data_IF_215297088214
#
_entry.id   IF_215297088214
#
_cell.length_a   1.000
_cell.length_b   1.000
_cell.length_c   1.000
_cell.angle_alpha   90.00
_cell.angle_beta   90.00
_cell.angle_gamma   90.00
#
_symmetry.space_group_name_H-M   'P 1'
#
loop_
_entity.id
_entity.type
_entity.pdbx_description
1 polymer ?
#
# COMPACT_ATOMS: atom_id res chain seq x y z
N UNK A 1 -11.30 -17.63 11.83
CA UNK A 1 -13.24 -16.85 11.61
C UNK A 1 -13.86 -18.05 11.78
N UNK A 2 -13.34 -19.66 12.04
CA UNK A 2 -14.46 -20.48 12.21
C UNK A 2 -15.12 -20.19 13.96
N UNK A 3 -14.68 -19.80 14.71
CA UNK A 3 -15.26 -19.11 15.99
C UNK A 3 -15.96 -18.14 15.93
N UNK A 4 -16.38 -17.64 14.92
CA UNK A 4 -16.81 -16.30 14.64
C UNK A 4 -17.90 -16.46 13.73
N UNK A 5 -17.99 -17.61 13.55
CA UNK A 5 -19.62 -17.91 12.48
C UNK A 5 -20.85 -17.25 12.86
N UNK A 6 -21.48 -16.66 12.07
CA UNK A 6 -21.38 -16.36 10.49
C UNK A 6 -21.16 -15.11 9.99
N UNK A 7 -20.41 -14.36 11.24
CA UNK A 7 -20.41 -12.66 11.12
C UNK A 7 -19.06 -12.91 10.22
N UNK A 8 -18.89 -11.98 9.42
CA UNK A 8 -17.58 -12.02 8.64
C UNK A 8 -16.82 -10.95 9.26
N UNK A 9 -15.47 -11.48 8.88
CA UNK A 9 -14.46 -11.03 9.16
C UNK A 9 -13.46 -10.12 8.74
N UNK A 10 -13.13 -8.93 9.85
CA UNK A 10 -11.94 -8.17 8.51
C UNK A 10 -10.60 -8.26 9.40
N UNK A 11 -9.82 -8.42 8.21
CA UNK A 11 -8.27 -8.51 9.22
C UNK A 11 -7.40 -7.24 8.59
N UNK A 12 -6.88 -6.52 9.69
CA UNK A 12 -6.26 -5.30 9.32
C UNK A 12 -4.29 -5.95 8.76
N UNK A 13 -3.55 -5.60 7.76
CA UNK A 13 -2.49 -5.83 7.59
C UNK A 13 -1.74 -4.33 7.61
N UNK A 14 -0.57 -4.29 8.23
CA UNK A 14 -0.20 -3.46 8.46
C UNK A 14 1.41 -3.35 7.80
N UNK A 15 1.93 -4.55 7.48
CA UNK A 15 3.57 -5.18 6.84
C UNK A 15 2.86 -6.04 6.23
N UNK A 16 4.35 -6.87 5.59
CA UNK A 16 4.30 -7.95 4.86
C UNK A 16 5.13 -9.38 5.79
N UNK A 17 5.59 -9.06 6.74
CA UNK A 17 6.34 -9.39 7.87
C UNK A 17 5.97 -10.58 8.39
N UNK A 18 4.92 -10.99 8.57
CA UNK A 18 4.11 -12.14 8.43
C UNK A 18 3.28 -12.79 7.43
N UNK A 19 4.12 -12.55 5.92
CA UNK A 19 3.61 -13.29 5.20
C UNK A 19 2.55 -13.65 4.75
N UNK A 20 1.41 -13.14 4.92
CA UNK A 20 0.07 -12.76 4.49
C UNK A 20 -0.22 -12.31 3.28
N UNK A 21 -0.65 -13.47 2.45
CA UNK A 21 -1.73 -13.17 0.94
C UNK A 21 -2.86 -12.86 0.97
N UNK A 22 -3.23 -12.33 0.02
CA UNK A 22 -5.08 -12.00 -0.23
C UNK A 22 -5.33 -13.41 -0.10
N UNK A 23 -4.82 -14.15 -0.87
CA UNK A 23 -5.60 -15.86 -1.23
C UNK A 23 -5.29 -16.38 0.08
N UNK A 24 -4.02 -16.23 0.89
CA UNK A 24 -3.86 -17.07 2.11
C UNK A 24 -5.51 -16.74 3.32
N UNK A 25 -5.45 -15.08 3.69
CA UNK A 25 -6.34 -14.73 4.50
C UNK A 25 -8.17 -15.30 3.50
N UNK A 26 -7.76 -14.81 2.04
CA UNK A 26 -9.59 -15.53 2.10
C UNK A 26 -9.74 -17.01 1.88
N UNK A 27 -8.52 -18.20 1.70
CA UNK A 27 -8.82 -19.19 2.23
C UNK A 27 -9.31 -19.38 3.87
N UNK A 28 -8.34 -18.70 3.92
CA UNK A 28 -8.72 -18.59 5.92
C UNK A 28 -10.29 -18.06 6.19
N UNK A 29 -11.14 -17.62 4.97
CA UNK A 29 -12.45 -17.47 5.30
C UNK A 29 -12.65 -15.65 5.68
N UNK A 30 -11.78 -14.86 5.83
CA UNK A 30 -11.80 -13.39 5.90
C UNK A 30 -12.75 -12.86 4.59
N UNK A 31 -13.27 -11.45 5.06
CA UNK A 31 -14.10 -11.20 3.94
C UNK A 31 -13.79 -9.76 3.82
N UNK A 32 -13.34 -9.30 4.79
CA UNK A 32 -12.25 -8.09 4.27
C UNK A 32 -10.97 -7.77 4.52
N UNK A 33 -10.04 -7.13 4.00
CA UNK A 33 -8.65 -6.47 4.50
C UNK A 33 -8.81 -5.20 4.26
N UNK A 34 -8.32 -4.62 5.67
CA UNK A 34 -8.09 -3.35 5.61
C UNK A 34 -6.81 -2.99 5.99
N UNK A 35 -5.96 -1.77 5.37
CA UNK A 35 -4.97 -1.57 5.31
C UNK A 35 -3.94 -0.18 6.20
N UNK A 36 -5.65 0.43 7.34
CA UNK A 36 -4.96 0.96 7.70
C UNK A 36 -4.39 2.72 7.12
N UNK A 37 -3.45 2.93 8.09
CA UNK A 37 -2.18 4.06 7.15
C UNK A 37 -1.46 3.55 6.29
N UNK A 38 -1.20 2.23 5.97
CA UNK A 38 -0.27 1.23 5.06
C UNK A 38 0.20 2.40 3.66
N UNK A 39 -1.15 2.29 3.24
CA UNK A 39 -0.89 2.61 1.80
C UNK A 39 -0.25 4.15 1.70
N UNK A 40 -0.60 4.93 3.02
CA UNK A 40 -0.15 6.47 3.23
C UNK A 40 1.41 6.59 3.57
N UNK A 41 1.65 5.65 4.73
CA UNK A 41 2.96 5.39 5.06
C UNK A 41 4.41 5.03 3.74
N UNK A 42 3.63 4.23 2.88
CA UNK A 42 4.49 3.79 1.60
C UNK A 42 4.74 4.95 0.71
N UNK A 43 3.70 5.87 0.46
CA UNK A 43 3.90 6.80 0.00
C UNK A 43 4.88 7.73 0.38
N UNK A 44 5.02 8.36 1.55
CA UNK A 44 5.72 8.70 2.41
C UNK A 44 7.11 8.44 2.47
N UNK A 45 7.04 6.71 2.45
CA UNK A 45 8.15 6.45 2.53
C UNK A 45 9.71 6.60 1.43
N UNK A 46 8.37 6.67 0.01
CA UNK A 46 8.85 6.97 -1.18
C UNK A 46 9.34 8.63 -1.18
N UNK A 47 8.86 9.68 -0.97
CA UNK A 47 8.90 10.97 -0.78
C UNK A 47 10.33 11.21 0.21
N UNK A 48 10.61 10.32 1.36
CA UNK A 48 11.41 10.47 2.49
C UNK A 48 12.85 10.28 1.78
N UNK A 49 12.25 8.66 0.51
CA UNK A 49 13.57 8.36 -0.22
C UNK A 49 14.35 9.57 -0.90
N UNK A 50 13.49 9.87 -1.71
CA UNK A 50 14.05 11.01 -3.06
C UNK A 50 14.42 11.79 -1.55
N UNK A 51 13.97 12.64 -1.00
CA UNK A 51 14.08 13.60 -0.28
C UNK A 51 15.66 13.26 0.12
N UNK A 52 15.90 12.92 0.49
CA UNK A 52 17.12 12.12 1.29
C UNK A 52 18.19 11.95 0.15
N UNK A 53 17.56 11.69 -0.86
CA UNK A 53 19.11 11.06 -1.99
C UNK A 53 19.17 12.87 -2.95
N UNK A 54 18.37 13.70 -2.96
CA UNK A 54 18.71 15.17 -3.11
C UNK A 54 19.22 15.88 -2.10
N UNK A 55 18.87 15.96 -0.61
CA UNK A 55 19.67 16.12 0.32
C UNK A 55 21.02 15.95 0.68
N UNK A 56 21.72 14.55 0.62
CA UNK A 56 22.42 14.13 1.08
C UNK A 56 23.55 13.75 0.04
N UNK A 57 23.07 13.61 -1.03
CA UNK A 57 23.97 12.94 -2.20
C UNK A 57 24.20 13.85 -3.70
N UNK A 58 22.53 14.90 -3.51
CA UNK A 58 22.45 15.83 -4.73
C UNK A 58 21.99 14.87 -6.15
N UNK A 59 21.29 13.90 -5.95
CA UNK A 59 20.88 13.15 -6.93
C UNK A 59 19.56 13.62 -6.95
N UNK A 60 18.73 12.87 -7.97
CA UNK A 60 17.55 12.47 -8.53
C UNK A 60 16.61 11.06 -9.26
N UNK A 61 18.04 10.20 -8.89
CA UNK A 61 17.42 8.97 -9.46
C UNK A 61 16.22 8.25 -8.91
N UNK A 62 15.85 8.79 -7.55
CA UNK A 62 14.44 8.14 -7.23
C UNK A 62 13.07 8.73 -7.59
N UNK A 63 13.07 9.57 -8.71
CA UNK A 63 12.51 10.26 -9.04
C UNK A 63 11.74 9.91 -10.28
N UNK A 64 12.83 8.71 -10.81
CA UNK A 64 12.54 7.77 -11.74
C UNK A 64 11.01 6.94 -11.55
N UNK A 65 11.10 7.05 -10.48
CA UNK A 65 10.10 5.87 -9.63
C UNK A 65 8.83 6.69 -9.65
N UNK A 66 8.61 8.07 -10.25
CA UNK A 66 7.38 8.56 -9.72
C UNK A 66 6.25 7.92 -11.18
N UNK A 67 4.97 8.51 -10.82
CA UNK A 67 3.90 7.93 -11.12
C UNK A 67 3.62 9.27 -13.05
N UNK A 68 3.68 8.21 -14.20
CA UNK A 68 3.44 9.09 -14.88
C UNK A 68 2.37 9.94 -15.20
N UNK A 69 2.62 11.27 -15.70
CA UNK A 69 1.65 12.17 -15.94
C UNK A 69 0.19 11.79 -16.53
N UNK A 70 0.75 10.68 -17.35
CA UNK A 70 -0.64 10.44 -18.03
C UNK A 70 -1.18 9.56 -17.14
N UNK A 71 -0.67 8.44 -16.50
CA UNK A 71 -1.57 7.86 -15.32
C UNK A 71 -2.14 8.55 -14.69
N UNK A 72 -2.08 9.65 -13.77
CA UNK A 72 -2.18 10.57 -13.03
C UNK A 72 -3.69 11.49 -13.83
N UNK A 73 -3.27 11.43 -14.65
CA UNK A 73 -4.04 12.27 -15.31
C UNK A 73 -5.49 11.56 -16.20
N UNK A 74 -5.71 10.32 -15.81
CA UNK A 74 -6.26 9.68 -16.38
C UNK A 74 -7.25 9.34 -14.95
N UNK A 75 -6.44 8.93 -13.94
CA UNK A 75 -7.32 8.82 -12.68
C UNK A 75 -8.19 10.31 -12.24
N UNK A 76 -7.42 11.09 -12.96
CA UNK A 76 -8.09 12.49 -11.56
C UNK A 76 -9.35 13.32 -13.01
N UNK A 77 -9.15 12.89 -14.58
CA UNK A 77 -10.05 13.21 -14.69
C UNK A 77 -12.00 13.07 -14.58
N UNK A 78 -12.50 14.58 -14.29
CA UNK A 78 -14.03 14.46 -13.84
C UNK A 78 -14.87 13.26 -14.62
N UNK A 79 -15.31 12.98 -14.44
CA UNK A 79 -16.77 11.34 -14.77
C UNK A 79 -17.60 12.09 -15.64
#
# INVERSE_FOLDING_TARGET
VKTVHPKPVNVLVGSSAAGLTVTLLADLGVRRISLGSSLSRAAWGAVMKAARGIIDDGVFDALDSAAPFGELNAIFKPK
#
